data_IF_242798832736
#
_entry.id   IF_242798832736
#
_cell.length_a   1.000
_cell.length_b   1.000
_cell.length_c   1.000
_cell.angle_alpha   90.00
_cell.angle_beta   90.00
_cell.angle_gamma   90.00
#
_symmetry.space_group_name_H-M   'P 1'
#
loop_
_entity.id
_entity.type
_entity.pdbx_description
1 polymer ?
#
# COMPACT_ATOMS: atom_id res chain seq x y z
N UNK A 1 -30.37 -2.36 10.57
CA UNK A 1 -29.85 -1.49 11.20
C UNK A 1 -28.17 -1.67 11.38
N UNK A 2 -27.63 -0.79 11.92
CA UNK A 2 -25.92 -0.68 12.46
C UNK A 2 -25.89 -0.88 13.53
N UNK A 3 -24.23 -1.16 13.72
CA UNK A 3 -23.65 -0.89 14.94
C UNK A 3 -22.28 -0.05 14.84
N UNK A 4 -21.80 0.93 15.26
CA UNK A 4 -20.84 1.68 15.42
C UNK A 4 -19.77 1.22 16.07
N UNK A 5 -18.81 1.10 15.68
CA UNK A 5 -17.74 0.01 16.24
C UNK A 5 -16.86 1.36 17.15
N UNK A 6 -16.53 1.08 18.03
CA UNK A 6 -15.46 2.31 18.91
C UNK A 6 -14.19 1.85 18.24
N UNK A 7 -13.33 0.83 18.08
CA UNK A 7 -12.17 0.91 17.09
C UNK A 7 -12.44 0.05 15.16
N UNK A 8 -11.61 0.49 14.88
CA UNK A 8 -11.77 -0.22 13.24
C UNK A 8 -11.11 -1.78 13.42
N UNK A 9 -12.00 -2.56 12.92
CA UNK A 9 -11.60 -4.24 12.75
C UNK A 9 -11.50 -4.31 11.29
N UNK A 10 -10.35 -5.50 10.95
CA UNK A 10 -9.95 -6.32 9.90
C UNK A 10 -11.56 -6.95 9.41
N UNK A 11 -11.77 -6.75 8.28
CA UNK A 11 -12.90 -7.64 7.80
C UNK A 11 -12.32 -9.12 7.64
N UNK A 12 -11.96 -10.21 7.57
CA UNK A 12 -11.95 -11.59 7.76
C UNK A 12 -11.54 -12.25 6.74
N UNK A 13 -12.79 -11.45 5.53
CA UNK A 13 -12.69 -12.04 4.13
C UNK A 13 -12.05 -11.02 3.08
N UNK A 14 -10.92 -10.33 3.79
CA UNK A 14 -10.28 -8.99 3.12
C UNK A 14 -8.71 -8.78 3.70
N UNK A 15 -8.77 -9.59 4.36
CA UNK A 15 -7.01 -9.10 5.66
C UNK A 15 -6.36 -9.78 4.35
N UNK A 16 -6.41 -10.63 3.62
CA UNK A 16 -5.41 -10.82 2.84
C UNK A 16 -4.75 -9.91 1.59
N UNK A 17 -5.91 -9.43 0.95
CA UNK A 17 -6.47 -8.32 -0.01
C UNK A 17 -5.83 -7.26 0.63
N UNK A 18 -6.05 -6.50 2.04
CA UNK A 18 -5.38 -5.43 2.57
C UNK A 18 -3.90 -5.54 2.61
N UNK A 19 -3.63 -6.75 2.96
CA UNK A 19 -2.02 -7.06 2.96
C UNK A 19 -1.22 -6.71 1.69
N UNK A 20 -1.96 -7.54 0.68
CA UNK A 20 -1.21 -6.90 -0.91
C UNK A 20 -1.55 -5.64 -1.19
N UNK A 21 -2.48 -5.26 -0.99
CA UNK A 21 -2.81 -3.52 -1.47
C UNK A 21 -1.51 -2.74 -0.34
N UNK A 22 -1.20 -2.93 0.89
CA UNK A 22 -0.14 -2.51 1.91
C UNK A 22 0.98 -2.75 1.61
N UNK A 23 1.71 -4.02 0.91
CA UNK A 23 2.50 -4.10 0.06
C UNK A 23 2.95 -3.47 -1.35
N UNK A 24 1.67 -2.78 -1.87
CA UNK A 24 2.06 -1.78 -3.05
C UNK A 24 2.23 -0.58 -2.76
N UNK A 25 1.51 -0.39 -1.74
CA UNK A 25 1.68 1.33 -1.43
C UNK A 25 2.77 1.70 -0.36
N UNK A 26 3.37 3.32 -0.09
CA UNK A 26 3.90 4.00 0.52
C UNK A 26 3.52 3.50 1.99
N UNK A 27 3.58 2.71 3.29
CA UNK A 27 2.50 3.00 4.30
C UNK A 27 2.99 4.56 4.73
N UNK A 28 3.49 5.53 4.43
CA UNK A 28 4.14 7.03 5.28
C UNK A 28 3.04 7.80 4.48
N UNK A 29 3.00 7.92 3.09
CA UNK A 29 2.21 8.75 2.28
C UNK A 29 1.12 7.98 1.80
N UNK A 30 1.08 6.86 1.23
CA UNK A 30 -0.13 6.34 1.19
C UNK A 30 0.03 6.47 -0.70
N UNK A 31 0.77 6.54 -1.23
CA UNK A 31 1.47 6.79 -3.15
C UNK A 31 1.53 4.99 -3.65
N UNK A 32 1.29 5.07 -4.32
CA UNK A 32 1.64 3.38 -5.53
C UNK A 32 3.33 3.03 -5.43
N UNK A 33 3.82 2.42 -4.98
CA UNK A 33 5.37 2.30 -5.43
C UNK A 33 5.66 2.27 -6.45
N UNK A 34 4.95 2.26 -7.64
CA UNK A 34 5.14 2.19 -8.98
C UNK A 34 4.13 2.79 -9.41
N UNK A 35 4.67 3.75 -10.86
CA UNK A 35 3.47 4.40 -11.98
C UNK A 35 4.16 4.09 -13.64
N UNK A 36 3.34 4.61 -14.16
CA UNK A 36 3.72 4.41 -15.53
C UNK A 36 4.86 5.13 -15.94
N UNK A 37 5.59 6.06 -14.86
CA UNK A 37 7.09 6.64 -15.38
C UNK A 37 7.65 5.56 -15.95
N UNK A 38 7.85 4.42 -14.68
CA UNK A 38 8.69 2.98 -14.54
C UNK A 38 8.50 2.21 -16.34
N UNK A 39 9.07 2.72 -17.03
CA UNK A 39 8.92 1.64 -18.60
C UNK A 39 8.08 0.48 -18.33
N UNK A 40 9.07 0.18 -17.07
CA UNK A 40 8.93 -2.02 -16.97
C UNK A 40 8.01 -2.28 -15.89
N UNK A 41 7.55 -1.52 -15.66
CA UNK A 41 5.83 -1.43 -14.84
C UNK A 41 4.75 -0.98 -15.69
N UNK A 42 4.99 -0.01 -16.38
CA UNK A 42 4.18 0.27 -17.65
C UNK A 42 4.01 -1.03 -18.55
N UNK A 43 4.46 -1.15 -19.08
CA UNK A 43 4.91 -2.83 -19.98
C UNK A 43 3.84 -4.12 -19.31
N UNK A 44 4.13 -3.93 -18.03
CA UNK A 44 3.61 -5.36 -17.36
C UNK A 44 1.76 -5.00 -17.21
N UNK A 45 1.35 -3.61 -16.87
CA UNK A 45 0.12 -3.43 -16.73
C UNK A 45 -0.70 -3.26 -18.32
N UNK A 46 -0.09 -2.83 -19.43
CA UNK A 46 -0.90 -2.12 -20.26
C UNK A 46 -1.82 -2.76 -21.41
N UNK A 47 -1.37 -3.95 -20.91
CA UNK A 47 -2.81 -5.18 -21.81
C UNK A 47 -3.36 -5.56 -20.88
N UNK A 48 -3.34 -5.37 -19.22
CA UNK A 48 -4.24 -5.98 -18.62
C UNK A 48 -5.20 -4.97 -18.47
N UNK A 49 -6.58 -5.84 -18.98
CA UNK A 49 -8.01 -5.29 -18.54
C UNK A 49 -8.36 -5.73 -17.53
N UNK A 50 -8.51 -6.85 -17.20
CA UNK A 50 -9.31 -7.50 -16.22
C UNK A 50 -8.57 -6.88 -14.69
N UNK A 51 -9.34 -6.08 -13.78
CA UNK A 51 -8.63 -5.48 -12.75
C UNK A 51 -8.19 -6.09 -11.55
N UNK A 52 -8.72 -7.61 -11.76
CA UNK A 52 -8.36 -8.54 -10.32
C UNK A 52 -6.83 -9.34 -11.29
N UNK A 53 -6.68 -9.52 -12.32
CA UNK A 53 -5.44 -9.65 -12.68
C UNK A 53 -4.54 -8.89 -12.79
N UNK A 54 -5.03 -7.32 -13.02
CA UNK A 54 -3.93 -6.40 -12.98
C UNK A 54 -3.48 -6.30 -11.24
N UNK A 55 -4.36 -5.89 -10.60
CA UNK A 55 -4.08 -6.02 -9.06
C UNK A 55 -3.02 -6.91 -8.59
N UNK A 56 -3.24 -8.35 -9.44
CA UNK A 56 -1.95 -9.44 -8.85
C UNK A 56 -0.28 -9.03 -9.61
N UNK A 57 -0.60 -8.36 -10.94
CA UNK A 57 0.62 -7.97 -11.70
C UNK A 57 1.15 -6.73 -11.10
N UNK A 58 0.39 -5.55 -10.50
CA UNK A 58 0.96 -4.54 -9.52
C UNK A 58 1.51 -5.22 -8.46
N UNK A 59 0.64 -5.77 -8.13
CA UNK A 59 1.26 -6.42 -6.41
C UNK A 59 2.75 -7.30 -6.78
N UNK A 60 2.95 -8.30 -7.74
CA UNK A 60 4.09 -9.08 -8.09
C UNK A 60 5.10 -7.99 -8.21
N UNK A 61 4.90 -6.63 -8.79
CA UNK A 61 5.58 -5.76 -8.87
C UNK A 61 6.25 -5.03 -7.53
N UNK A 62 5.10 -4.47 -6.43
CA UNK A 62 5.47 -3.37 -5.82
C UNK A 62 5.84 -3.84 -4.68
N UNK A 63 5.40 -5.26 -4.90
CA UNK A 63 6.13 -6.24 -3.16
C UNK A 63 7.89 -6.55 -3.16
N UNK A 64 8.35 -5.94 -4.08
CA UNK A 64 9.65 -5.85 -3.87
C UNK A 64 10.36 -4.58 -3.49
N UNK A 65 9.46 -3.65 -3.93
CA UNK A 65 9.87 -2.62 -3.51
C UNK A 65 10.16 -2.02 -2.47
N UNK A 66 10.95 -1.83 -1.55
CA UNK A 66 11.51 -1.69 -0.31
C UNK A 66 12.06 -0.09 0.24
N UNK A 67 11.81 1.09 -0.53
CA UNK A 67 11.95 2.24 -0.19
C UNK A 67 10.62 3.11 -1.35
N UNK A 68 10.28 3.87 -0.92
CA UNK A 68 9.63 4.93 -1.39
C UNK A 68 10.07 6.17 -2.75
N UNK A 69 10.53 5.69 -3.44
CA UNK A 69 11.85 6.59 -4.45
C UNK A 69 11.22 7.96 -4.24
N UNK A 70 12.13 8.97 -3.73
CA UNK A 70 11.85 10.50 -4.16
C UNK A 70 11.77 10.94 -5.85
N UNK A 71 11.64 11.94 -6.36
CA UNK A 71 11.82 12.65 -7.75
C UNK A 71 13.11 12.80 -7.42
N UNK A 72 13.91 12.72 -8.96
CA UNK A 72 15.37 13.48 -9.12
C UNK A 72 15.04 14.77 -8.92
N UNK A 73 16.16 15.75 -7.93
CA UNK A 73 16.12 17.09 -7.99
C UNK A 73 16.53 17.08 -9.70
N UNK A 74 15.82 18.53 -10.67
CA UNK A 74 16.11 19.11 -11.38
C UNK A 74 17.74 19.57 -11.03
N UNK A 75 18.48 19.21 -11.94
CA UNK A 75 19.77 20.17 -11.68
C UNK A 75 19.47 21.17 -12.65
N UNK A 76 19.62 22.47 -12.19
CA UNK A 76 19.68 23.95 -12.79
C UNK A 76 20.56 24.17 -13.44
N UNK A 77 22.08 23.30 -14.04
CA UNK A 77 23.12 23.72 -14.42
C UNK A 77 23.12 22.82 -15.94
N UNK A 78 22.73 22.28 -16.73
CA UNK A 78 22.35 22.25 -17.99
C UNK A 78 21.43 23.04 -19.38
N UNK A 79 21.91 24.10 -19.29
CA UNK A 79 21.72 25.31 -20.21
C UNK A 79 20.96 24.55 -21.69
N UNK A 80 21.36 23.05 -21.73
CA UNK A 80 21.11 22.85 -23.46
C UNK A 80 20.65 21.31 -23.38
N UNK A 81 19.25 21.50 -23.20
CA UNK A 81 18.64 20.24 -24.30
C UNK A 81 16.99 20.64 -24.03
N UNK A 82 16.20 20.39 -24.93
CA UNK A 82 14.69 20.55 -25.03
C UNK A 82 13.65 19.46 -24.72
N UNK A 83 14.15 18.64 -23.27
CA UNK A 83 14.01 17.43 -23.32
C UNK A 83 13.01 17.95 -21.88
N UNK A 84 11.33 17.75 -22.08
CA UNK A 84 10.92 17.83 -21.10
C UNK A 84 10.89 17.08 -19.74
N UNK A 85 11.32 18.03 -18.35
CA UNK A 85 11.64 17.12 -17.40
C UNK A 85 10.90 15.92 -17.09
N UNK A 86 11.64 14.47 -17.11
CA UNK A 86 10.89 13.40 -16.53
C UNK A 86 10.10 13.77 -15.22
N UNK A 87 8.61 13.91 -15.25
CA UNK A 87 8.16 13.61 -13.87
C UNK A 87 8.38 12.31 -13.29
N UNK A 88 9.10 12.54 -12.30
CA UNK A 88 9.02 10.99 -10.90
C UNK A 88 7.40 10.78 -10.86
N UNK A 89 7.69 9.96 -9.86
CA UNK A 89 6.23 9.22 -9.21
C UNK A 89 5.75 10.21 -7.76
N UNK A 90 7.16 10.75 -7.59
CA UNK A 90 6.56 11.52 -6.37
C UNK A 90 6.12 11.14 -4.80
N UNK A 91 7.31 10.25 -4.62
CA UNK A 91 7.84 9.57 -3.27
C UNK A 91 8.47 10.57 -2.11
N UNK A 92 8.09 9.62 -1.44
CA UNK A 92 8.99 10.55 -0.06
C UNK A 92 10.10 9.84 0.81
N UNK A 93 10.66 9.22 0.27
CA UNK A 93 11.91 8.35 0.75
C UNK A 93 11.65 7.20 1.36
N UNK A 94 10.98 7.47 2.08
CA UNK A 94 10.68 6.40 3.47
C UNK A 94 10.87 5.18 3.15
N UNK A 95 11.71 4.50 4.23
CA UNK A 95 12.14 2.89 4.10
C UNK A 95 10.44 2.43 3.72
N UNK A 96 10.36 1.22 3.71
CA UNK A 96 9.08 0.54 3.27
C UNK A 96 9.44 -1.49 4.15
N UNK A 97 8.05 -1.45 5.16
CA UNK A 97 8.27 -2.96 5.65
C UNK A 97 7.80 -3.76 5.15
N UNK A 98 8.13 -5.45 5.55
CA UNK A 98 8.09 -6.08 4.84
C UNK A 98 6.53 -6.41 6.08
N UNK A 99 5.27 -6.31 5.45
CA UNK A 99 3.78 -7.14 6.05
C UNK A 99 3.71 -8.43 6.23
N UNK A 100 3.68 -8.79 7.48
CA UNK A 100 3.41 -10.18 8.18
C UNK A 100 1.64 -10.16 7.93
N UNK A 101 1.32 -11.78 8.15
CA UNK A 101 -0.14 -11.63 8.74
C UNK A 101 0.30 -12.43 9.90
N UNK A 102 -0.48 -12.77 10.71
CA UNK A 102 -0.51 -13.55 11.96
C UNK A 102 -1.76 -13.58 12.16
N UNK A 103 -2.23 -14.99 12.11
CA UNK A 103 -3.53 -15.29 12.00
C UNK A 103 -4.90 -13.83 11.38
N UNK A 104 -5.32 -12.78 12.14
CA UNK A 104 -6.20 -12.15 12.46
C UNK A 104 -5.34 -10.67 12.40
N UNK A 105 -4.48 -10.69 12.40
CA UNK A 105 -2.93 -9.44 12.89
C UNK A 105 -2.31 -9.27 12.12
N UNK A 106 -1.80 -8.22 11.53
CA UNK A 106 -0.75 -7.47 10.58
C UNK A 106 0.35 -7.07 11.37
N UNK A 107 1.62 -7.15 10.97
CA UNK A 107 2.80 -6.51 11.60
C UNK A 107 3.46 -6.15 10.31
N UNK A 108 4.47 -5.24 10.52
CA UNK A 108 5.06 -4.71 9.80
C UNK A 108 6.83 -5.09 10.02
N UNK A 109 7.62 -5.43 9.17
CA UNK A 109 9.20 -5.55 9.84
C UNK A 109 9.81 -4.58 9.15
N UNK A 110 10.69 -4.13 9.36
CA UNK A 110 12.07 -3.63 8.63
C UNK A 110 13.27 -4.26 8.33
N UNK A 111 13.44 -4.19 7.27
CA UNK A 111 14.95 -5.11 7.47
C UNK A 111 16.16 -4.07 7.98
N UNK A 112 16.99 -4.47 8.82
CA UNK A 112 18.15 -3.74 9.60
C UNK A 112 19.52 -3.66 8.32
N UNK A 113 19.48 -2.34 7.70
CA UNK A 113 20.74 -2.26 7.14
C UNK A 113 22.22 -3.28 7.85
N UNK A 114 23.13 -3.60 7.17
CA UNK A 114 24.07 -4.49 7.79
C UNK A 114 25.09 -3.74 8.17
N UNK A 115 25.42 -2.58 8.07
CA UNK A 115 25.89 -1.40 9.29
C UNK A 115 25.56 -1.52 10.34
N UNK A 116 24.81 -1.66 11.15
CA UNK A 116 24.09 -1.41 12.62
C UNK A 116 24.57 -2.47 13.30
N UNK A 117 25.25 -3.77 13.10
CA UNK A 117 25.46 -4.88 13.68
C UNK A 117 26.15 -4.89 15.00
N UNK A 118 26.96 -4.23 15.36
CA UNK A 118 28.18 -3.77 16.45
C UNK A 118 27.46 -3.34 17.75
N UNK A 119 26.53 -2.83 17.80
CA UNK A 119 26.16 -2.70 19.37
C UNK A 119 25.05 -2.81 19.74
N UNK A 120 24.02 -3.18 19.34
CA UNK A 120 22.67 -4.07 19.73
C UNK A 120 21.95 -5.12 19.67
N UNK A 121 22.50 -6.11 20.36
CA UNK A 121 22.42 -7.47 20.97
C UNK A 121 21.08 -7.55 21.85
N UNK A 122 19.93 -6.95 21.80
CA UNK A 122 18.73 -7.39 22.60
C UNK A 122 17.27 -7.36 20.85
N UNK A 123 17.07 -8.77 21.65
CA UNK A 123 16.54 -10.00 20.92
C UNK A 123 14.68 -8.65 20.36
N UNK A 124 15.04 -8.88 19.26
CA UNK A 124 13.56 -9.18 18.27
C UNK A 124 13.87 -8.82 16.73
N UNK A 125 13.33 -9.19 16.18
CA UNK A 125 13.27 -9.09 14.63
C UNK A 125 12.23 -7.70 14.97
N UNK A 126 12.23 -6.45 14.36
CA UNK A 126 11.72 -5.03 14.55
C UNK A 126 9.96 -5.31 13.46
N UNK A 127 9.56 -5.91 14.76
CA UNK A 127 8.62 -6.71 14.38
C UNK A 127 7.32 -6.08 15.11
N UNK A 128 6.38 -4.69 14.62
CA UNK A 128 5.60 -3.96 15.30
C UNK A 128 4.08 -4.64 14.45
N UNK A 129 3.56 -4.67 15.77
CA UNK A 129 2.01 -4.51 15.21
C UNK A 129 1.28 -3.93 14.85
N UNK A 130 0.77 -4.12 13.31
CA UNK A 130 0.28 -2.89 12.41
C UNK A 130 -1.46 -2.92 12.72
N UNK A 131 -1.96 -2.14 13.87
CA UNK A 131 -2.76 -2.08 13.84
C UNK A 131 -3.94 -1.62 13.09
N UNK A 132 -5.47 -2.07 12.85
CA UNK A 132 -6.50 -1.90 11.96
C UNK A 132 -6.97 -0.34 11.44
N UNK A 133 -6.32 0.41 12.97
CA UNK A 133 -7.27 1.78 12.55
C UNK A 133 -5.66 2.75 11.96
N UNK A 134 -4.18 2.29 12.15
CA UNK A 134 -3.43 2.74 11.25
C UNK A 134 -3.55 2.28 9.64
N UNK A 135 -3.58 1.21 9.77
CA UNK A 135 -3.90 0.44 8.28
C UNK A 135 -4.81 1.27 7.43
N UNK A 136 -5.98 1.69 8.26
CA UNK A 136 -7.38 2.47 8.09
C UNK A 136 -6.67 3.90 7.30
N UNK A 137 -6.13 4.32 8.19
CA UNK A 137 -5.77 6.02 7.86
C UNK A 137 -4.36 5.73 6.53
N UNK A 138 -3.67 4.73 6.01
CA UNK A 138 -2.89 4.32 5.37
C UNK A 138 -3.22 3.90 3.89
N UNK A 139 -4.63 3.34 3.57
CA UNK A 139 -5.10 2.94 2.76
C UNK A 139 -6.07 4.70 2.59
N UNK A 140 -6.60 5.32 3.62
CA UNK A 140 -7.21 6.68 2.88
C UNK A 140 -6.14 7.43 2.18
N UNK A 141 -5.11 7.65 2.48
CA UNK A 141 -4.33 8.50 1.79
C UNK A 141 -3.89 7.98 0.59
N UNK A 142 -4.54 6.68 -0.37
CA UNK A 142 -4.33 6.62 -1.47
C UNK A 142 -5.30 7.25 -2.36
N UNK A 143 -4.49 8.29 -3.49
CA UNK A 143 -5.37 8.75 -4.62
C UNK A 143 -6.27 7.69 -5.86
N UNK A 144 -7.16 8.73 -5.95
CA UNK A 144 -8.04 7.44 -7.25
C UNK A 144 -7.43 7.23 -8.27
N UNK A 145 -6.57 7.87 -8.74
CA UNK A 145 -5.56 7.94 -9.65
C UNK A 145 -4.54 6.29 -9.39
N UNK A 146 -4.07 6.17 -8.12
CA UNK A 146 -3.62 5.33 -7.33
C UNK A 146 -4.33 3.87 -7.97
N UNK A 147 -6.02 4.02 -6.87
CA UNK A 147 -6.55 3.18 -6.87
C UNK A 147 -7.22 2.27 -8.76
N UNK A 148 -7.09 3.19 -9.55
CA UNK A 148 -7.01 2.36 -11.01
C UNK A 148 -5.97 2.38 -11.56
N UNK A 149 -4.65 2.18 -11.25
CA UNK A 149 -3.60 1.91 -11.35
C UNK A 149 -3.60 0.34 -10.44
N UNK A 150 -3.96 0.28 -9.53
CA UNK A 150 -3.94 -0.89 -8.98
C UNK A 150 -4.96 -1.95 -9.92
N UNK A 151 -5.92 -1.64 -10.49
CA UNK A 151 -7.32 -1.92 -10.75
C UNK A 151 -8.47 -2.23 -9.18
N UNK A 152 -8.17 -1.10 -8.65
CA UNK A 152 -9.42 -1.41 -7.74
C UNK A 152 -10.55 0.12 -8.35
N UNK A 153 -11.78 0.03 -7.85
CA UNK A 153 -12.67 1.42 -8.44
C UNK A 153 -12.98 2.07 -6.70
N UNK A 154 -12.62 3.22 -6.96
CA UNK A 154 -13.08 4.54 -6.08
C UNK A 154 -14.33 4.65 -5.94
N UNK A 155 -15.17 4.66 -6.84
CA UNK A 155 -16.61 4.30 -6.18
C UNK A 155 -16.93 3.06 -5.58
N UNK A 156 -17.02 1.80 -5.64
CA UNK A 156 -17.35 0.80 -5.82
C UNK A 156 -16.52 0.05 -4.70
N UNK A 157 -15.05 0.13 -4.58
CA UNK A 157 -14.77 -0.71 -3.74
C UNK A 157 -13.19 0.06 -3.34
N UNK A 158 -13.57 0.98 -2.55
CA UNK A 158 -12.05 1.75 -1.94
C UNK A 158 -11.68 1.11 -0.76
N UNK A 159 -10.29 0.88 -0.50
CA UNK A 159 -9.41 0.13 -0.07
C UNK A 159 -9.76 0.23 1.71
N UNK A 160 -9.89 1.79 1.80
CA UNK A 160 -10.19 1.67 3.30
C UNK A 160 -11.46 0.44 4.11
N UNK A 161 -12.53 0.87 2.67
CA UNK A 161 -13.83 0.00 3.43
C UNK A 161 -13.57 -1.61 3.76
N UNK A 162 -12.42 -1.89 3.16
CA UNK A 162 -12.06 -3.47 3.77
C UNK A 162 -11.35 -3.53 5.45
N UNK A 163 -11.75 -1.99 6.08
CA UNK A 163 -11.22 -1.77 7.40
C UNK A 163 -12.78 -1.90 8.07
N UNK A 164 -13.30 -2.67 8.95
CA UNK A 164 -15.08 -2.07 9.35
C UNK A 164 -14.84 -1.15 10.84
N UNK A 165 -15.38 0.07 10.31
CA UNK A 165 -15.70 0.85 11.68
C UNK A 165 -17.05 1.08 11.88
N UNK A 166 -18.42 0.80 10.97
CA UNK A 166 -19.29 0.14 10.96
C UNK A 166 -20.01 -0.69 10.92
N UNK A 167 -20.50 -1.85 11.82
CA UNK A 167 -21.04 -3.26 11.07
C UNK A 167 -22.10 -3.30 10.88
N UNK A 168 -23.02 -3.55 9.88
CA UNK A 168 -24.49 -3.93 8.82
C UNK A 168 -24.63 -4.88 10.01
N UNK A 169 -26.12 -4.58 10.91
CA UNK A 169 -27.17 -5.47 11.13
C UNK A 169 -27.89 -5.79 10.71
N UNK A 170 -27.63 -7.68 10.45
CA UNK A 170 -28.93 -8.36 9.67
C UNK A 170 -30.29 -8.11 10.40
N UNK A 171 -31.57 -7.90 9.24
CA UNK A 171 -32.73 -8.07 10.30
C UNK A 171 -33.22 -9.27 10.76
N UNK A 172 -34.21 -9.19 11.62
CA UNK A 172 -34.75 -10.96 12.10
C UNK A 172 -35.07 -12.22 10.87
N UNK A 173 -35.30 -11.49 9.70
CA UNK A 173 -35.63 -13.01 9.00
C UNK A 173 -34.37 -13.73 8.47
N UNK A 174 -33.27 -12.86 8.30
CA UNK A 174 -32.05 -13.21 7.89
C UNK A 174 -30.91 -13.90 9.10
N UNK A 175 -31.37 -14.11 10.45
CA UNK A 175 -31.56 -14.10 12.08
C UNK A 175 -32.19 -14.37 12.53
N UNK A 176 -33.33 -15.61 12.02
CA UNK A 176 -34.67 -16.27 12.75
C UNK A 176 -34.14 -16.65 14.23
#
# INVERSE_FOLDING_TARGET
GHIELARPVFHPGFIVKVKKILECICVNCGRLKADISDPAFADKIRHVRDPKARMQVVWGFCKGKMVCEPDEPKDETDGADNDEPKRGHGGCGAAQPQIRKEGLKLFVQYKRSKDDDEEVKSLQPDKRLFPPHEVYTALKKMSDADLHLLGLSDEYARPEWMILTVLPVPPPPVRP
#
